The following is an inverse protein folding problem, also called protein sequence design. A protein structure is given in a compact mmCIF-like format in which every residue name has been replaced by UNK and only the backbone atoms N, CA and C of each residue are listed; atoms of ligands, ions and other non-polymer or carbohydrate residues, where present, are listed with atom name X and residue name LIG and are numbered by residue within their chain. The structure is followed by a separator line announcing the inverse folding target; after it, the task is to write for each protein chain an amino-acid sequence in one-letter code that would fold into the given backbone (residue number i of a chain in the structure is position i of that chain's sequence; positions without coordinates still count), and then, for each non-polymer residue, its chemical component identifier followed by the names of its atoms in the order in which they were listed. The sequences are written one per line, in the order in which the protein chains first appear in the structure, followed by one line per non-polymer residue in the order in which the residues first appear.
data_IF_566290366666
#
_entry.id   IF_566290366666
#
_cell.length_a   1.000
_cell.length_b   1.000
_cell.length_c   1.000
_cell.angle_alpha   90.00
_cell.angle_beta   90.00
_cell.angle_gamma   90.00
#
_symmetry.space_group_name_H-M   'P 1'
#
loop_
_entity.id
_entity.type
_entity.pdbx_description
1 polymer ?
#
# COMPACT_ATOMS: atom_id res chain seq x y z
N UNK A 1 -8.87 20.29 15.49
CA UNK A 1 -8.43 19.84 16.45
C UNK A 1 -6.82 19.65 16.41
N UNK A 2 -5.89 20.83 17.22
CA UNK A 2 -4.93 21.01 17.15
C UNK A 2 -3.75 19.42 17.67
N UNK A 3 -2.79 19.72 16.75
CA UNK A 3 -1.80 18.40 17.15
C UNK A 3 -1.06 18.76 19.16
N UNK A 4 -1.09 19.66 19.22
CA UNK A 4 -0.44 20.08 20.59
C UNK A 4 -1.38 19.44 21.33
N UNK A 5 -2.87 19.30 21.21
CA UNK A 5 -3.69 18.96 22.64
C UNK A 5 -3.69 17.04 22.26
N UNK A 6 -3.52 16.78 21.33
CA UNK A 6 -3.30 14.93 21.16
C UNK A 6 -2.08 14.25 21.70
N UNK A 7 -1.50 15.56 21.74
CA UNK A 7 -0.16 14.74 22.50
C UNK A 7 0.26 14.97 23.87
N UNK A 8 -0.33 15.41 24.32
CA UNK A 8 -0.92 15.51 25.70
C UNK A 8 -1.64 14.68 26.04
N UNK A 9 -2.97 14.44 26.04
CA UNK A 9 -3.40 13.27 26.38
C UNK A 9 -2.39 11.64 26.16
N UNK A 10 -2.28 11.68 25.05
CA UNK A 10 -1.24 10.87 24.64
C UNK A 10 0.19 10.36 26.21
N UNK A 11 0.23 11.20 26.29
CA UNK A 11 1.58 11.45 27.31
C UNK A 11 0.54 10.97 28.61
N UNK A 12 -0.41 11.93 28.93
CA UNK A 12 -0.81 11.59 30.10
C UNK A 12 -1.30 9.68 30.50
N UNK A 13 -2.15 9.47 29.42
CA UNK A 13 -2.42 8.35 29.64
C UNK A 13 -1.57 7.11 29.58
N UNK A 14 -0.59 7.25 28.66
CA UNK A 14 0.62 6.41 28.94
C UNK A 14 1.42 6.08 30.14
N UNK A 15 1.88 7.75 30.94
CA UNK A 15 2.61 7.84 32.04
C UNK A 15 1.60 7.61 33.20
N UNK A 16 -0.34 6.70 32.85
CA UNK A 16 -1.06 6.48 34.06
C UNK A 16 -1.24 4.65 34.22
N UNK A 17 0.26 4.10 33.08
CA UNK A 17 0.14 3.15 32.76
C UNK A 17 1.01 2.29 33.26
N UNK A 18 1.00 1.17 34.32
CA UNK A 18 2.31 0.56 35.11
C UNK A 18 3.39 0.69 34.11
N UNK A 19 4.87 0.38 34.90
CA UNK A 19 5.85 0.09 33.91
C UNK A 19 5.84 -1.15 33.00
N UNK A 20 5.17 -2.22 33.59
CA UNK A 20 5.11 -3.54 32.55
C UNK A 20 4.57 -3.01 31.29
N UNK A 21 3.46 -2.63 31.53
CA UNK A 21 2.15 -2.27 30.53
C UNK A 21 3.15 -1.19 29.26
N UNK A 22 3.50 -0.13 29.99
CA UNK A 22 4.63 0.89 29.34
C UNK A 22 5.74 0.16 28.46
N UNK A 23 6.29 -0.46 29.01
CA UNK A 23 7.46 -1.46 28.26
C UNK A 23 6.87 -2.95 27.40
N UNK A 24 5.15 -3.36 27.32
CA UNK A 24 4.89 -3.91 26.07
C UNK A 24 4.54 -2.92 25.21
N UNK A 25 3.89 -1.78 25.42
CA UNK A 25 3.27 -0.49 24.47
C UNK A 25 4.39 -0.09 23.75
N UNK A 26 5.64 -0.08 24.41
CA UNK A 26 6.90 0.24 23.75
C UNK A 26 7.67 -1.01 22.23
N UNK A 27 7.82 -2.08 23.24
CA UNK A 27 7.54 -2.99 21.97
C UNK A 27 6.64 -3.43 21.15
N UNK A 28 5.39 -3.08 21.04
CA UNK A 28 3.94 -3.25 20.17
C UNK A 28 4.45 -2.21 19.16
N UNK A 29 4.54 -0.51 19.85
CA UNK A 29 4.51 -0.23 19.17
C UNK A 29 6.17 0.41 17.82
N UNK A 30 7.34 -0.34 18.68
CA UNK A 30 8.49 -0.29 18.07
C UNK A 30 7.99 -1.48 16.83
N UNK A 31 7.57 -2.79 17.11
CA UNK A 31 7.43 -3.93 15.99
C UNK A 31 6.74 -3.11 14.66
N UNK A 32 5.38 -2.25 15.28
CA UNK A 32 4.63 -1.88 14.44
C UNK A 32 5.16 -0.49 13.04
N UNK A 33 6.31 0.00 13.50
CA UNK A 33 6.77 0.87 13.36
C UNK A 33 7.64 0.22 12.15
N UNK A 34 8.58 -1.12 12.83
CA UNK A 34 9.45 -1.42 11.63
C UNK A 34 8.59 -2.12 10.69
N UNK A 35 7.61 -2.77 10.99
CA UNK A 35 6.36 -3.08 10.22
C UNK A 35 6.09 -2.41 9.13
N UNK A 36 5.73 -1.34 9.17
CA UNK A 36 5.20 0.24 8.76
C UNK A 36 6.63 0.68 8.08
N UNK A 37 7.89 0.52 8.10
CA UNK A 37 9.05 0.86 7.01
C UNK A 37 9.24 0.21 6.43
N UNK A 38 8.76 -1.55 6.17
CA UNK A 38 9.27 -2.36 5.66
C UNK A 38 8.02 -2.35 4.41
N UNK A 39 6.86 -1.97 5.29
CA UNK A 39 5.37 -1.53 3.93
C UNK A 39 5.82 -0.33 3.25
N UNK A 40 6.64 0.85 3.32
CA UNK A 40 7.08 2.02 2.64
C UNK A 40 8.26 1.43 1.59
N UNK A 41 8.90 0.22 2.00
CA UNK A 41 10.11 0.67 1.19
C UNK A 41 10.33 -0.28 0.02
N UNK A 42 9.57 -1.20 -0.78
CA UNK A 42 9.79 -1.80 -1.89
C UNK A 42 9.02 -1.07 -3.17
N UNK A 43 9.81 -1.10 -4.18
CA UNK A 43 9.71 -0.16 -5.60
C UNK A 43 8.79 -1.45 -6.07
N UNK A 44 7.65 -0.15 -6.76
CA UNK A 44 6.97 -1.12 -7.84
C UNK A 44 7.32 -1.33 -9.30
N UNK A 45 7.50 -2.42 -9.72
CA UNK A 45 8.88 -2.40 -11.35
C UNK A 45 7.79 -2.00 -12.07
N UNK A 46 8.72 -1.32 -12.87
CA UNK A 46 7.77 -0.64 -13.97
C UNK A 46 7.39 -1.54 -14.90
N UNK A 47 6.69 -1.85 -15.30
CA UNK A 47 6.29 -3.08 -16.54
C UNK A 47 6.11 -1.88 -17.96
N UNK A 48 6.69 -2.53 -19.00
CA UNK A 48 6.95 -2.12 -20.38
C UNK A 48 5.55 -1.56 -20.90
N UNK A 49 4.92 -0.79 -21.79
CA UNK A 49 3.59 -0.98 -22.17
C UNK A 49 2.76 -0.43 -21.36
N UNK A 50 2.85 -0.45 -20.09
CA UNK A 50 2.28 0.31 -18.71
C UNK A 50 2.52 1.64 -18.72
N UNK A 51 1.33 2.16 -18.06
CA UNK A 51 1.42 3.66 -17.21
C UNK A 51 0.52 3.67 -16.30
N UNK A 52 1.69 4.27 -14.90
CA UNK A 52 0.77 4.06 -13.77
C UNK A 52 -0.02 5.83 -13.32
N UNK A 53 -1.10 5.00 -13.69
CA UNK A 53 -1.45 6.49 -13.05
C UNK A 53 -2.27 6.84 -11.65
N UNK A 54 -2.67 6.01 -10.90
CA UNK A 54 -2.63 6.36 -9.57
C UNK A 54 -1.62 4.85 -8.85
N UNK A 55 -1.05 4.93 -7.30
CA UNK A 55 -0.57 4.46 -6.11
C UNK A 55 -1.19 4.40 -5.10
N UNK A 56 -1.90 3.22 -4.63
CA UNK A 56 -2.16 3.41 -3.14
C UNK A 56 -1.71 2.48 -1.93
N UNK A 57 -0.81 2.44 -1.63
CA UNK A 57 -0.05 1.83 -0.30
C UNK A 57 -0.99 1.54 0.79
N UNK A 58 -1.29 0.19 0.75
CA UNK A 58 -2.27 -0.40 2.23
C UNK A 58 -1.36 -1.66 2.91
N UNK A 59 -0.86 -1.10 4.00
CA UNK A 59 0.06 -2.20 5.11
C UNK A 59 1.27 -2.58 3.96
N UNK A 60 1.06 -3.85 3.77
CA UNK A 60 2.58 -4.66 2.98
C UNK A 60 2.25 -4.74 1.72
N UNK A 61 1.33 -3.96 1.07
CA UNK A 61 0.83 -3.77 -0.16
C UNK A 61 0.62 -2.69 -0.77
N UNK A 62 1.09 -2.87 -2.06
CA UNK A 62 0.79 -1.07 -3.19
C UNK A 62 -0.13 -1.99 -4.24
N UNK A 63 -1.60 -1.00 -4.52
CA UNK A 63 -2.11 -1.34 -6.02
C UNK A 63 -1.53 0.08 -6.63
N UNK A 64 -1.82 -0.39 -7.83
CA UNK A 64 -1.43 0.35 -8.65
C UNK A 64 -2.74 0.67 -9.88
N UNK A 65 -3.25 1.24 -9.74
CA UNK A 65 -4.31 1.57 -11.13
C UNK A 65 -3.51 2.30 -12.81
N UNK A 66 -2.91 0.79 -13.33
CA UNK A 66 -2.34 1.06 -14.09
C UNK A 66 -2.98 0.77 -16.31
N UNK A 67 -2.64 1.88 -16.81
CA UNK A 67 -2.90 1.34 -18.34
C UNK A 67 -2.49 1.32 -18.95
N UNK A 68 -2.58 0.19 -20.00
CA UNK A 68 -1.82 -0.73 -20.83
C UNK A 68 -2.72 -1.48 -22.24
N UNK A 69 -1.70 -2.01 -23.34
CA UNK A 69 -2.52 -2.48 -24.40
C UNK A 69 -2.24 -4.05 -23.49
N UNK A 70 -3.21 -4.50 -24.31
CA UNK A 70 -3.84 -6.10 -24.33
C UNK A 70 -2.43 -7.14 -25.68
N UNK A 71 -2.01 -8.07 -25.45
CA UNK A 71 -1.88 -8.78 -27.04
C UNK A 71 -2.22 -9.27 -27.92
N UNK A 72 -3.57 -9.35 -26.87
CA UNK A 72 -4.97 -9.85 -28.05
C UNK A 72 -5.26 -9.31 -29.42
N UNK A 73 -4.86 -9.75 -30.49
CA UNK A 73 -4.66 -9.09 -31.99
C UNK A 73 -6.02 -8.33 -32.36
N UNK A 74 -7.04 -8.65 -31.93
CA UNK A 74 -8.43 -8.13 -32.14
C UNK A 74 -9.21 -7.49 -31.10
N UNK A 75 -8.62 -6.88 -30.00
CA UNK A 75 -8.56 -6.19 -29.19
C UNK A 75 -9.31 -4.85 -29.11
N UNK A 76 -10.47 -4.22 -28.71
CA UNK A 76 -10.47 -2.58 -29.10
C UNK A 76 -9.71 -1.95 -28.69
N UNK A 77 -8.42 -2.08 -27.72
CA UNK A 77 -7.45 -1.25 -27.00
C UNK A 77 -6.23 -1.38 -28.98
N UNK A 78 -6.56 -2.17 -29.57
CA UNK A 78 -5.67 -1.92 -30.85
C UNK A 78 -6.18 -1.47 -31.85
N UNK A 79 -7.78 -1.67 -31.95
CA UNK A 79 -8.17 -0.31 -33.03
C UNK A 79 -9.08 1.16 -32.15
N UNK A 80 -9.35 1.00 -31.14
CA UNK A 80 -9.47 2.43 -30.50
C UNK A 80 -8.22 2.78 -30.07
N UNK A 81 -8.22 4.47 -30.03
CA UNK A 81 -6.78 4.98 -28.84
C UNK A 81 -7.25 4.53 -27.42
N UNK A 82 -8.14 3.70 -27.14
CA UNK A 82 -8.41 3.92 -25.75
C UNK A 82 -7.97 2.18 -25.02
N UNK A 83 -6.80 2.17 -24.35
CA UNK A 83 -6.24 1.39 -23.49
C UNK A 83 -7.00 1.21 -22.42
N UNK A 84 -6.81 -0.45 -22.25
CA UNK A 84 -7.21 -0.79 -20.86
C UNK A 84 -7.15 -0.26 -19.60
N UNK A 85 -7.75 -0.20 -18.75
CA UNK A 85 -7.51 0.08 -16.96
C UNK A 85 -7.70 -1.08 -15.78
N UNK A 86 -6.71 -1.13 -15.31
CA UNK A 86 -7.36 -1.89 -14.13
C UNK A 86 -6.31 -1.76 -13.15
N UNK A 87 -6.46 -2.24 -11.88
CA UNK A 87 -5.90 -2.16 -10.80
C UNK A 87 -4.91 -3.56 -10.48
N UNK A 88 -3.68 -3.33 -10.21
CA UNK A 88 -2.81 -4.47 -9.54
C UNK A 88 -1.96 -4.13 -8.53
N UNK A 89 -2.38 -5.51 -7.80
CA UNK A 89 -1.19 -5.52 -6.35
C UNK A 89 -0.29 -5.95 -6.41
N UNK A 90 0.74 -5.40 -5.32
CA UNK A 90 2.26 -5.63 -5.56
C UNK A 90 2.33 -5.97 -3.95
N UNK A 91 3.40 -6.45 -3.85
CA UNK A 91 3.72 -7.02 -2.50
C UNK A 91 5.27 -8.07 -2.26
N UNK A 92 6.28 -7.38 -1.72
CA UNK A 92 7.37 -8.06 -1.72
C UNK A 92 7.17 -9.35 -0.50
N UNK A 93 7.67 -10.24 -1.60
CA UNK A 93 7.76 -11.42 -0.83
C UNK A 93 9.16 -12.46 -1.04
N UNK A 94 9.23 -12.87 0.02
CA UNK A 94 10.95 -13.53 0.60
C UNK A 94 11.44 -12.53 -0.30
N UNK A 95 12.36 -12.44 -1.52
CA UNK A 95 13.51 -11.63 -2.03
C UNK A 95 13.11 -10.87 -3.25
N UNK A 96 11.46 -10.78 -3.77
CA UNK A 96 11.33 -10.17 -4.69
C UNK A 96 9.33 -9.52 -4.47
N UNK A 97 9.64 -8.81 -5.58
CA UNK A 97 8.31 -8.11 -5.48
C UNK A 97 7.46 -9.02 -6.46
N UNK A 98 6.43 -9.65 -6.00
CA UNK A 98 5.04 -10.26 -6.62
C UNK A 98 4.26 -8.82 -7.10
N UNK A 99 3.61 -9.57 -8.57
CA UNK A 99 2.19 -8.60 -8.84
C UNK A 99 1.02 -9.35 -8.82
N UNK A 100 -0.48 -9.22 -8.90
CA UNK A 100 -1.23 -9.84 -9.16
C UNK A 100 -2.58 -9.00 -9.87
N UNK A 101 -3.10 -9.43 -10.62
CA UNK A 101 -4.32 -8.64 -11.06
C UNK A 101 -5.50 -8.41 -9.75
N UNK A 102 -5.96 -7.06 -9.72
CA UNK A 102 -7.07 -7.24 -9.17
C UNK A 102 -8.51 -6.75 -9.72
N UNK A 103 -8.85 -5.97 -10.94
CA UNK A 103 -9.83 -5.54 -11.24
C UNK A 103 -9.94 -4.34 -12.09
N UNK A 104 -11.36 -3.72 -12.41
CA UNK A 104 -11.46 -2.36 -12.46
C UNK A 104 -11.02 -1.99 -11.92
N UNK A 105 -11.71 -2.02 -10.27
CA UNK A 105 -12.16 -1.36 -9.30
C UNK A 105 -11.41 -2.18 -8.28
N UNK A 106 -10.59 -0.89 -6.85
CA UNK A 106 -10.24 -1.58 -5.92
C UNK A 106 -11.59 -1.45 -4.66
N UNK A 107 -11.83 -2.79 -4.63
CA UNK A 107 -12.85 -3.04 -3.55
C UNK A 107 -12.24 -2.27 -2.28
N UNK A 108 -13.24 -1.55 -1.52
CA UNK A 108 -12.95 -0.38 -0.12
C UNK A 108 -12.79 -1.82 0.96
N UNK A 109 -12.65 -3.01 0.53
CA UNK A 109 -12.67 -3.60 2.10
C UNK A 109 -11.03 -4.74 1.08
N UNK A 110 -10.12 -4.19 0.39
CA UNK A 110 -8.93 -4.77 0.83
C UNK A 110 -8.50 -3.70 2.12
#
# INVERSE_FOLDING_TARGET
MNHISRNFDIQRRVSELPLSEQKFLFSWLGSHIAKRELEEKFEIPKKPGREVIEIRRMGNEAYTLEKYECNKARCFCKTTLTKHQAWFGYQWRKDRVVSWYVGKELAEKL
#
